data_IF_577572698476
#
_entry.id   IF_577572698476
#
_cell.length_a   1.000
_cell.length_b   1.000
_cell.length_c   1.000
_cell.angle_alpha   90.00
_cell.angle_beta   90.00
_cell.angle_gamma   90.00
#
_symmetry.space_group_name_H-M   'P 1'
#
loop_
_entity.id
_entity.type
_entity.pdbx_description
1 polymer ?
#
# COMPACT_ATOMS: atom_id res chain seq x y z
N UNK A 1 -5.35 -25.10 24.57
CA UNK A 1 -4.63 -24.35 25.41
C UNK A 1 -4.21 -22.98 25.40
N UNK A 2 -4.96 -22.11 26.01
CA UNK A 2 -5.34 -20.57 25.75
C UNK A 2 -4.23 -20.04 26.28
N UNK A 3 -3.06 -19.21 25.49
CA UNK A 3 -2.23 -18.21 26.72
C UNK A 3 -3.17 -16.73 27.41
N UNK A 4 -2.71 -16.83 28.17
CA UNK A 4 -3.63 -15.99 29.29
C UNK A 4 -2.98 -14.64 28.59
N UNK A 5 -3.88 -13.79 28.59
CA UNK A 5 -3.58 -12.36 28.46
C UNK A 5 -3.01 -11.93 29.80
N UNK A 6 -1.90 -11.09 29.63
CA UNK A 6 -1.51 -10.63 30.58
C UNK A 6 -1.73 -9.29 30.61
N UNK A 7 -2.54 -8.88 31.89
CA UNK A 7 -2.77 -7.16 32.12
C UNK A 7 -1.42 -6.81 32.77
N UNK A 8 -0.59 -5.88 32.17
CA UNK A 8 0.16 -4.80 32.68
C UNK A 8 -0.30 -3.80 33.23
N UNK A 9 0.09 -3.59 34.86
CA UNK A 9 -0.87 -2.15 35.29
C UNK A 9 0.34 -1.53 35.53
N UNK A 10 0.18 -0.42 35.56
CA UNK A 10 1.10 0.70 36.14
C UNK A 10 1.22 0.65 37.48
N UNK A 11 2.54 0.79 38.30
CA UNK A 11 2.56 0.87 40.13
C UNK A 11 1.45 1.41 41.02
N UNK A 12 0.62 2.35 40.05
CA UNK A 12 -0.87 2.94 40.64
C UNK A 12 -1.86 2.59 40.34
N UNK A 13 -1.67 0.96 40.11
CA UNK A 13 -3.11 -0.06 39.75
C UNK A 13 -3.94 0.60 39.34
N UNK A 14 -3.28 1.11 37.79
CA UNK A 14 -4.25 1.17 36.52
C UNK A 14 -3.93 0.09 35.33
N UNK A 15 -5.03 -0.29 35.09
CA UNK A 15 -4.90 -1.07 33.34
C UNK A 15 -4.07 -0.03 32.45
N UNK A 16 -2.93 -0.66 32.49
CA UNK A 16 -1.72 -0.33 31.04
C UNK A 16 -2.82 -0.96 30.32
N UNK A 17 -3.12 -0.19 28.89
CA UNK A 17 -4.11 -0.78 27.69
C UNK A 17 -2.36 -1.22 27.25
N UNK A 18 -2.13 -2.33 26.65
CA UNK A 18 -0.77 -2.44 25.75
C UNK A 18 -1.15 -1.70 24.88
N UNK A 19 -0.34 -1.02 24.43
CA UNK A 19 -0.24 0.29 23.22
C UNK A 19 -1.03 -0.47 21.72
N UNK A 20 -1.88 -0.15 21.32
CA UNK A 20 -2.65 -0.82 20.46
C UNK A 20 -1.73 -0.28 19.07
N UNK A 21 -1.67 -1.45 19.25
CA UNK A 21 -0.41 -1.52 17.21
C UNK A 21 -1.26 -0.96 16.57
N UNK A 22 -0.72 -0.03 16.01
CA UNK A 22 -1.29 0.48 14.65
C UNK A 22 -1.02 -0.67 13.33
N UNK A 23 -1.86 -1.17 12.86
CA UNK A 23 -1.55 -1.69 11.36
C UNK A 23 -2.68 -1.09 10.27
N UNK A 24 -1.67 -0.82 9.19
CA UNK A 24 -2.30 -0.72 8.07
C UNK A 24 -2.37 -1.82 6.95
N UNK A 25 -3.94 -1.53 6.44
CA UNK A 25 -4.69 -2.60 6.45
C UNK A 25 -4.53 -2.76 4.43
N UNK A 26 -3.97 -3.58 3.77
CA UNK A 26 -4.10 -4.02 2.34
C UNK A 26 -5.36 -4.63 1.81
N UNK A 27 -5.26 -4.13 0.47
CA UNK A 27 -6.32 -5.23 -0.35
C UNK A 27 -5.40 -5.28 -1.64
N UNK A 28 -5.85 -6.76 -2.19
CA UNK A 28 -5.03 -6.79 -3.23
C UNK A 28 -6.24 -7.96 -3.85
N UNK A 29 -6.45 -7.29 -5.33
CA UNK A 29 -7.04 -8.37 -5.65
C UNK A 29 -6.74 -9.26 -6.80
N UNK A 30 -7.50 -10.65 -6.60
CA UNK A 30 -7.51 -11.69 -6.88
C UNK A 30 -8.37 -11.79 -8.43
N UNK A 31 -7.38 -12.44 -9.40
CA UNK A 31 -7.80 -12.46 -10.81
C UNK A 31 -9.05 -13.90 -10.93
N UNK A 32 -10.19 -13.62 -11.68
CA UNK A 32 -11.23 -14.52 -11.24
C UNK A 32 -11.98 -14.23 -10.14
N UNK A 33 -11.61 -13.87 -9.04
CA UNK A 33 -13.26 -13.63 -8.11
C UNK A 33 -13.50 -12.70 -7.65
N UNK A 34 -14.87 -12.91 -7.14
CA UNK A 34 -15.32 -11.81 -6.41
C UNK A 34 -14.97 -11.16 -5.66
N UNK A 35 -14.08 -11.41 -4.48
CA UNK A 35 -13.97 -10.95 -3.33
C UNK A 35 -11.81 -10.86 -3.17
N UNK A 36 -11.84 -9.72 -2.98
CA UNK A 36 -10.52 -9.05 -2.83
C UNK A 36 -10.11 -10.17 -1.21
N UNK A 37 -8.51 -10.27 -1.11
CA UNK A 37 -8.08 -10.66 -0.01
C UNK A 37 -7.21 -9.38 0.73
N UNK A 38 -7.40 -9.41 1.64
CA UNK A 38 -6.88 -8.12 2.86
C UNK A 38 -5.92 -8.76 3.95
N UNK A 39 -5.12 -7.96 4.07
CA UNK A 39 -4.24 -8.53 5.16
C UNK A 39 -3.58 -7.37 5.79
N UNK A 40 -3.51 -7.20 7.30
CA UNK A 40 -2.95 -6.09 8.03
C UNK A 40 -1.51 -6.01 8.11
N UNK A 41 -0.72 -5.14 8.12
CA UNK A 41 0.95 -4.78 8.03
C UNK A 41 1.28 -4.24 9.27
N UNK A 42 2.23 -4.33 10.36
CA UNK A 42 2.42 -3.43 11.39
C UNK A 42 3.28 -2.13 10.69
N UNK A 43 2.59 -1.26 11.63
CA UNK A 43 3.27 -0.26 11.45
C UNK A 43 4.04 0.56 12.69
N UNK A 44 4.81 1.88 12.60
CA UNK A 44 5.70 2.08 11.22
C UNK A 44 6.63 1.26 10.61
N UNK A 45 6.42 1.34 8.98
CA UNK A 45 7.57 0.85 8.01
C UNK A 45 8.04 1.63 6.83
N UNK A 46 9.13 1.70 6.51
CA UNK A 46 9.42 2.22 5.08
C UNK A 46 9.04 0.91 4.36
N UNK A 47 8.71 0.80 3.57
CA UNK A 47 8.09 0.05 2.53
C UNK A 47 8.32 -0.14 1.10
N UNK A 48 8.81 -0.99 0.63
CA UNK A 48 8.75 -1.33 -1.21
C UNK A 48 7.34 -1.57 -1.68
N UNK A 49 6.55 -0.60 -2.16
CA UNK A 49 5.43 -0.23 -2.83
C UNK A 49 5.42 -1.56 -3.84
N UNK A 50 6.33 -1.02 -4.44
CA UNK A 50 6.36 -1.76 -6.25
C UNK A 50 7.84 -1.88 -6.60
N UNK A 51 8.37 -2.35 -7.48
CA UNK A 51 9.86 -2.53 -8.02
C UNK A 51 9.87 -3.53 -8.97
N UNK A 52 10.42 -2.79 -10.37
CA UNK A 52 10.51 -3.53 -11.43
C UNK A 52 11.92 -3.41 -11.50
N UNK A 53 13.14 -4.22 -11.27
CA UNK A 53 14.83 -4.30 -11.56
C UNK A 53 15.13 -3.84 -13.06
N UNK A 54 14.56 -4.78 -14.18
CA UNK A 54 14.41 -4.12 -15.44
C UNK A 54 14.85 -3.04 -15.81
N UNK A 55 13.86 -2.16 -15.44
CA UNK A 55 13.57 -0.55 -16.01
C UNK A 55 14.35 -0.04 -14.71
N UNK A 56 15.22 -0.26 -13.57
CA UNK A 56 15.50 0.42 -12.31
C UNK A 56 14.21 1.48 -11.67
N UNK A 57 13.12 0.62 -11.70
CA UNK A 57 12.30 1.12 -11.06
C UNK A 57 11.94 0.52 -9.32
N UNK A 58 11.61 1.89 -8.31
CA UNK A 58 10.55 1.38 -7.63
C UNK A 58 9.85 2.34 -7.01
N UNK A 59 9.24 2.04 -6.37
CA UNK A 59 8.45 3.38 -5.66
C UNK A 59 8.54 2.96 -3.98
N UNK A 60 8.68 3.27 -3.18
CA UNK A 60 8.67 3.44 -1.24
C UNK A 60 7.62 4.20 -1.07
N UNK A 61 7.19 3.89 0.19
CA UNK A 61 5.99 4.41 1.47
C UNK A 61 6.63 4.37 2.82
N UNK A 62 6.70 5.37 3.25
CA UNK A 62 6.67 5.60 4.70
C UNK A 62 5.49 5.80 5.22
N UNK A 63 4.59 5.00 6.49
CA UNK A 63 3.70 5.08 7.35
C UNK A 63 3.99 5.50 8.79
N UNK A 64 3.56 6.83 9.19
CA UNK A 64 3.33 6.97 10.50
C UNK A 64 2.14 6.29 11.65
N UNK A 65 2.72 6.02 12.79
CA UNK A 65 1.81 5.52 13.61
C UNK A 65 0.77 6.29 13.61
N UNK A 66 -0.50 6.13 13.74
CA UNK A 66 -1.89 6.22 14.03
C UNK A 66 -2.20 7.09 12.38
N UNK A 67 -1.84 6.62 11.67
CA UNK A 67 -2.40 6.98 9.85
C UNK A 67 -2.97 5.90 9.10
N UNK A 68 -3.93 6.05 8.34
CA UNK A 68 -4.58 5.06 7.25
C UNK A 68 -3.81 4.59 6.60
N UNK A 69 -2.30 5.27 6.09
CA UNK A 69 -1.81 5.31 4.79
C UNK A 69 -0.28 6.21 4.97
N UNK A 70 0.08 6.02 3.95
CA UNK A 70 1.58 7.04 4.21
C UNK A 70 1.70 8.33 3.95
N UNK A 71 2.83 8.53 4.66
CA UNK A 71 2.81 10.12 4.37
C UNK A 71 3.68 10.78 3.73
N UNK A 72 4.68 9.78 3.15
CA UNK A 72 5.49 9.85 2.35
C UNK A 72 5.65 8.90 1.34
N UNK A 73 5.86 9.05 -0.28
CA UNK A 73 6.08 8.00 -1.19
C UNK A 73 7.20 8.36 -1.96
N UNK A 74 7.98 7.59 -2.23
CA UNK A 74 9.15 7.98 -3.43
C UNK A 74 8.87 7.35 -4.42
N UNK A 75 9.65 8.04 -5.57
CA UNK A 75 9.41 6.72 -6.60
C UNK A 75 11.07 7.00 -7.22
N UNK A 76 11.70 5.87 -7.48
CA UNK A 76 13.25 5.94 -8.18
C UNK A 76 13.31 5.18 -9.61
N UNK A 77 13.79 6.35 -10.47
CA UNK A 77 13.79 5.64 -11.65
C UNK A 77 14.71 5.92 -12.44
N UNK A 78 15.31 4.80 -12.91
CA UNK A 78 17.06 5.26 -13.40
C UNK A 78 17.91 5.68 -12.23
N UNK A 79 19.22 6.00 -12.74
CA UNK A 79 19.98 7.02 -11.79
C UNK A 79 19.38 8.17 -11.37
N UNK A 80 19.34 8.55 -11.98
CA UNK A 80 19.04 10.46 -11.85
C UNK A 80 17.31 10.71 -11.61
N UNK A 81 16.47 10.21 -12.41
CA UNK A 81 14.82 10.37 -11.72
C UNK A 81 14.29 10.28 -10.63
N UNK A 82 14.24 10.85 -9.43
CA UNK A 82 13.09 10.72 -8.33
C UNK A 82 12.29 11.81 -8.12
N UNK A 83 10.80 11.11 -7.38
CA UNK A 83 10.00 11.97 -7.09
C UNK A 83 9.31 11.63 -6.05
N UNK A 84 9.12 12.64 -5.29
CA UNK A 84 9.55 12.85 -3.36
C UNK A 84 7.43 13.04 -3.59
N UNK A 85 6.65 12.40 -3.21
CA UNK A 85 5.24 13.19 -3.04
C UNK A 85 4.90 13.14 -1.26
N UNK A 86 4.76 13.89 -0.67
CA UNK A 86 4.73 14.32 0.80
C UNK A 86 2.74 14.36 0.93
N UNK A 87 2.40 14.87 1.98
CA UNK A 87 0.78 15.19 1.97
C UNK A 87 0.61 16.88 1.77
N UNK A 88 1.63 17.23 1.58
CA UNK A 88 1.51 18.73 1.58
C UNK A 88 2.53 19.21 0.19
N UNK A 89 2.95 18.94 -0.37
CA UNK A 89 3.93 18.79 -1.75
C UNK A 89 4.54 17.95 -2.55
N UNK A 90 4.63 17.96 -4.13
CA UNK A 90 5.09 16.64 -4.70
C UNK A 90 6.36 17.56 -5.19
N UNK A 91 7.49 17.21 -5.44
CA UNK A 91 8.87 17.29 -5.54
C UNK A 91 9.41 16.25 -7.16
N UNK A 92 10.02 16.92 -7.93
CA UNK A 92 10.73 16.47 -8.68
C UNK A 92 11.92 16.45 -9.50
N UNK A 93 12.97 15.62 -9.67
CA UNK A 93 14.25 16.55 -10.35
C UNK A 93 14.84 14.99 -10.73
N UNK A 94 15.63 15.64 -12.19
CA UNK A 94 16.01 14.62 -13.12
C UNK A 94 17.88 14.54 -13.39
N UNK A 95 17.78 14.97 -12.26
CA UNK A 95 19.71 15.69 -12.28
C UNK A 95 19.84 16.70 -12.73
N UNK A 96 18.90 17.35 -13.12
CA UNK A 96 19.33 18.62 -13.74
C UNK A 96 18.04 20.19 -13.86
N UNK A 97 16.94 19.25 -13.81
CA UNK A 97 15.40 20.01 -13.55
C UNK A 97 15.29 19.73 -12.34
N UNK A 98 14.33 20.78 -11.56
CA UNK A 98 13.53 20.89 -10.27
C UNK A 98 12.30 21.02 -10.66
N UNK A 99 10.96 20.38 -10.20
CA UNK A 99 9.76 20.92 -10.44
C UNK A 99 9.11 21.08 -9.10
N UNK A 100 8.51 21.42 -8.47
CA UNK A 100 7.84 21.16 -7.12
C UNK A 100 6.08 21.75 -8.05
N UNK A 101 5.30 20.74 -7.15
CA UNK A 101 3.59 20.95 -7.40
C UNK A 101 3.33 21.11 -6.09
N UNK A 102 2.19 21.50 -5.60
CA UNK A 102 1.39 21.66 -4.01
C UNK A 102 -0.18 21.09 -4.89
N UNK A 103 -0.65 20.21 -3.96
CA UNK A 103 -2.06 19.68 -3.85
C UNK A 103 -3.16 20.89 -4.03
N UNK A 104 -3.75 20.71 -4.82
CA UNK A 104 -4.80 21.66 -5.00
C UNK A 104 -4.79 22.97 -5.46
N UNK A 105 -3.62 22.99 -6.23
CA UNK A 105 -3.46 23.96 -7.40
C UNK A 105 -3.93 23.55 -8.42
N UNK A 106 -4.26 24.79 -9.25
CA UNK A 106 -5.08 24.25 -10.41
C UNK A 106 -4.38 23.05 -11.50
N UNK A 107 -5.04 22.32 -12.38
CA UNK A 107 -4.03 20.90 -12.76
C UNK A 107 -2.87 21.48 -14.02
N UNK A 108 -2.23 20.53 -13.43
CA UNK A 108 -0.99 20.70 -13.97
C UNK A 108 -0.18 19.75 -14.33
N UNK A 109 0.55 19.78 -15.62
CA UNK A 109 1.55 18.64 -15.94
C UNK A 109 3.13 18.94 -16.16
N UNK A 110 3.77 17.84 -16.18
CA UNK A 110 5.61 17.96 -16.98
C UNK A 110 5.44 16.63 -17.31
N UNK A 111 6.00 17.06 -18.21
CA UNK A 111 6.81 16.45 -19.55
C UNK A 111 8.00 15.90 -20.14
N UNK A 112 8.98 15.08 -19.94
CA UNK A 112 10.18 14.63 -20.50
C UNK A 112 9.43 13.59 -21.11
N UNK A 113 10.87 13.06 -21.95
CA UNK A 113 10.45 11.84 -22.90
C UNK A 113 10.29 10.37 -22.15
N UNK A 114 10.56 10.24 -21.21
CA UNK A 114 10.17 8.80 -19.97
C UNK A 114 9.82 10.06 -19.02
N UNK A 115 9.24 10.77 -18.62
CA UNK A 115 8.57 11.22 -17.42
C UNK A 115 7.24 11.78 -17.42
N UNK A 116 6.21 11.14 -17.23
CA UNK A 116 4.90 12.09 -17.12
C UNK A 116 4.62 12.24 -15.42
N UNK A 117 4.10 13.57 -15.32
CA UNK A 117 4.02 13.63 -13.96
C UNK A 117 2.26 14.86 -14.42
N UNK A 118 1.11 14.06 -13.89
CA UNK A 118 0.04 15.16 -14.41
C UNK A 118 -0.91 15.23 -12.97
N UNK A 119 -0.85 16.68 -12.38
CA UNK A 119 -1.64 16.63 -11.32
C UNK A 119 -3.26 17.05 -11.25
N UNK A 120 -3.89 16.59 -10.74
CA UNK A 120 -4.90 16.64 -10.48
C UNK A 120 -5.78 17.27 -8.89
N UNK A 121 -6.54 17.48 -8.64
CA UNK A 121 -6.47 17.92 -7.41
C UNK A 121 -6.60 17.34 -6.06
N UNK A 122 -6.54 16.13 -6.30
CA UNK A 122 -6.29 15.01 -5.14
C UNK A 122 -5.54 13.74 -5.64
N UNK A 123 -5.03 13.55 -7.10
CA UNK A 123 -4.89 12.65 -7.75
C UNK A 123 -3.16 13.47 -8.52
N UNK A 124 -2.30 12.50 -8.07
CA UNK A 124 -0.87 12.70 -9.23
C UNK A 124 -0.99 10.98 -10.02
N UNK A 125 -1.28 11.29 -11.47
CA UNK A 125 -0.77 10.06 -12.16
C UNK A 125 0.76 10.39 -12.42
N UNK A 126 1.25 9.34 -12.27
CA UNK A 126 3.12 9.32 -12.88
C UNK A 126 3.33 8.34 -13.53
N UNK A 127 3.64 8.28 -14.95
CA UNK A 127 4.53 7.44 -15.93
C UNK A 127 5.80 7.59 -15.77
N UNK A 128 6.61 6.55 -15.38
CA UNK A 128 8.15 6.57 -15.36
C UNK A 128 8.18 5.26 -16.77
N UNK A 129 8.69 5.43 -18.06
CA UNK A 129 8.86 4.34 -18.66
C UNK A 129 7.34 3.90 -19.52
N UNK A 130 7.59 2.50 -18.98
CA UNK A 130 5.94 2.17 -19.67
C UNK A 130 5.03 2.00 -18.33
N UNK A 131 5.98 2.29 -17.12
CA UNK A 131 4.68 1.83 -15.90
C UNK A 131 4.68 3.61 -15.59
N UNK A 132 2.88 2.74 -14.89
CA UNK A 132 2.05 4.00 -14.63
C UNK A 132 1.29 3.67 -12.98
N UNK A 133 1.70 4.71 -12.27
CA UNK A 133 1.15 4.58 -10.65
C UNK A 133 0.42 6.11 -10.67
N UNK A 134 -0.70 5.80 -9.86
CA UNK A 134 -1.66 6.90 -9.26
C UNK A 134 -1.49 6.88 -8.16
N UNK A 135 -1.04 8.08 -7.47
CA UNK A 135 -0.92 8.46 -6.25
C UNK A 135 -2.69 9.72 -5.97
N UNK A 136 -2.85 8.78 -4.89
CA UNK A 136 -4.26 9.68 -4.45
C UNK A 136 -3.85 10.28 -2.87
N UNK A 137 -4.16 11.62 -2.80
CA UNK A 137 -4.06 12.15 -1.59
C UNK A 137 -6.27 12.10 -0.88
N UNK A 138 -5.41 11.13 0.32
CA UNK A 138 -6.99 10.80 1.13
C UNK A 138 -7.10 12.01 2.18
N UNK A 139 -7.87 12.75 2.21
CA UNK A 139 -8.77 13.75 3.57
C UNK A 139 -9.81 13.17 3.65
N UNK A 140 -9.55 12.32 5.15
CA UNK A 140 -10.88 11.76 5.57
C UNK A 140 -10.69 12.26 7.54
N UNK A 141 -11.63 12.95 8.02
CA UNK A 141 -11.97 13.87 9.72
C UNK A 141 -10.69 15.19 9.43
N UNK A 142 -9.52 14.15 10.24
CA UNK A 142 -8.32 14.70 10.35
C UNK A 142 -6.86 14.21 9.68
N UNK A 143 -7.03 12.87 9.49
CA UNK A 143 -6.19 12.24 8.86
C UNK A 143 -6.17 12.71 7.21
N UNK A 144 -4.76 13.13 7.18
CA UNK A 144 -4.31 13.65 5.29
C UNK A 144 -3.06 12.05 5.49
N UNK A 145 -3.28 11.47 4.22
CA UNK A 145 -2.34 10.47 3.96
C UNK A 145 -2.61 9.76 2.28
N UNK A 146 -1.40 9.46 1.89
CA UNK A 146 -1.24 8.94 0.49
C UNK A 146 -1.68 7.80 0.42
N UNK A 147 -1.90 7.05 -0.89
CA UNK A 147 -2.20 6.09 -1.08
C UNK A 147 -2.11 4.95 -2.73
N UNK A 148 -1.17 4.45 -2.72
CA UNK A 148 -0.57 3.94 -4.23
C UNK A 148 -2.28 3.46 -4.67
N UNK A 149 -2.46 3.69 -6.05
CA UNK A 149 -3.64 2.58 -6.92
C UNK A 149 -2.30 2.75 -8.31
N UNK A 150 -2.83 0.90 -8.24
CA UNK A 150 -2.19 0.83 -9.85
C UNK A 150 -3.42 0.35 -10.27
N UNK A 151 -3.35 1.70 -11.55
CA UNK A 151 -4.61 1.27 -12.86
C UNK A 151 -3.93 -0.12 -13.69
N UNK A 152 -4.94 -0.14 -14.66
CA UNK A 152 -4.42 -1.43 -15.30
C UNK A 152 -3.08 -1.08 -15.75
N UNK A 153 -1.83 -1.58 -15.66
CA UNK A 153 -0.88 -1.93 -16.39
C UNK A 153 -0.73 -2.31 -17.65
N UNK A 154 0.07 -2.35 -18.62
CA UNK A 154 0.80 -2.62 -19.63
C UNK A 154 0.82 -4.47 -19.55
N UNK A 155 0.57 -5.59 -19.93
CA UNK A 155 0.12 -6.75 -20.09
C UNK A 155 1.71 -7.25 -19.49
N UNK A 156 2.64 -6.86 -20.04
CA UNK A 156 3.98 -7.07 -20.07
C UNK A 156 4.59 -6.27 -18.99
N UNK A 157 4.16 -5.86 -18.21
CA UNK A 157 4.92 -5.06 -17.07
C UNK A 157 4.74 -5.90 -15.72
N UNK A 158 5.71 -6.41 -14.82
CA UNK A 158 5.24 -7.12 -14.02
C UNK A 158 5.97 -6.47 -12.98
N UNK A 159 5.12 -6.11 -11.89
CA UNK A 159 5.48 -5.00 -10.53
C UNK A 159 5.72 -6.14 -9.76
N UNK A 160 6.80 -6.39 -8.83
CA UNK A 160 7.18 -7.07 -7.28
C UNK A 160 6.77 -5.95 -6.87
N UNK A 161 6.97 -6.09 -4.84
CA UNK A 161 7.01 -5.84 -4.16
C UNK A 161 5.39 -5.75 -3.13
N UNK A 162 5.25 -5.21 -1.69
CA UNK A 162 4.35 -5.58 -1.12
C UNK A 162 2.78 -5.22 -2.16
N UNK A 163 2.55 -4.71 -2.93
CA UNK A 163 1.61 -3.92 -3.87
C UNK A 163 1.72 -4.68 -5.25
N UNK A 164 2.54 -5.50 -5.47
CA UNK A 164 2.91 -6.15 -6.81
C UNK A 164 2.11 -7.29 -7.10
N UNK A 165 2.05 -7.08 -8.45
CA UNK A 165 1.94 -8.55 -8.70
C UNK A 165 1.73 -9.95 -8.09
N UNK A 166 0.98 -10.39 -7.29
CA UNK A 166 1.16 -11.28 -6.31
C UNK A 166 0.64 -12.59 -7.38
N UNK A 167 0.69 -13.38 -7.84
CA UNK A 167 0.67 -14.87 -8.91
C UNK A 167 -0.52 -15.71 -7.46
N UNK A 168 -1.70 -15.10 -7.15
CA UNK A 168 -2.11 -15.34 -6.11
C UNK A 168 -3.07 -16.12 -6.33
N UNK A 169 -4.04 -17.00 -5.89
CA UNK A 169 -5.41 -18.13 -6.61
C UNK A 169 -6.03 -18.27 -4.93
N UNK A 170 -6.90 -18.51 -4.74
CA UNK A 170 -7.62 -18.99 -3.37
C UNK A 170 -9.03 -19.83 -3.92
N UNK A 171 -9.35 -21.06 -3.14
CA UNK A 171 -10.55 -21.65 -3.34
C UNK A 171 -11.08 -21.89 -1.63
N UNK A 172 -12.28 -21.63 -2.11
CA UNK A 172 -12.91 -21.21 -0.58
C UNK A 172 -13.41 -23.18 0.14
N UNK A 173 -13.22 -23.26 0.97
CA UNK A 173 -12.87 -24.65 1.63
C UNK A 173 -14.73 -24.85 2.09
N UNK A 174 -15.61 -25.05 1.55
CA UNK A 174 -17.15 -25.61 1.68
C UNK A 174 -17.20 -26.26 3.17
N UNK A 175 -18.32 -26.00 4.30
CA UNK A 175 -18.55 -27.44 4.75
C UNK A 175 -18.02 -26.78 6.43
N UNK A 176 -16.71 -25.98 6.87
CA UNK A 176 -16.32 -25.49 7.83
C UNK A 176 -17.48 -24.78 8.72
N UNK A 177 -17.27 -24.71 10.19
CA UNK A 177 -17.51 -24.02 10.71
C UNK A 177 -17.19 -22.60 10.90
N UNK A 178 -15.86 -22.26 10.32
CA UNK A 178 -14.71 -21.44 10.47
C UNK A 178 -14.94 -21.11 8.69
N UNK A 179 -15.00 -19.81 7.87
CA UNK A 179 -14.62 -19.58 6.58
C UNK A 179 -12.84 -19.72 6.69
N UNK A 180 -12.59 -20.88 5.96
CA UNK A 180 -11.11 -21.18 5.45
C UNK A 180 -10.85 -21.28 3.75
N UNK A 181 -9.92 -20.29 3.41
CA UNK A 181 -9.47 -20.56 1.92
C UNK A 181 -8.45 -21.09 2.12
N UNK A 182 -8.14 -21.80 0.82
CA UNK A 182 -7.02 -22.50 0.22
C UNK A 182 -6.18 -21.71 -0.42
N UNK A 183 -5.47 -21.15 -0.13
CA UNK A 183 -4.15 -20.39 -1.05
C UNK A 183 -2.95 -20.66 -1.10
N UNK A 184 -2.64 -21.22 -2.75
CA UNK A 184 -1.75 -21.96 -3.32
C UNK A 184 -1.94 -23.57 -2.43
N UNK A 185 -1.07 -24.05 -1.46
CA UNK A 185 -1.11 -25.46 -0.82
C UNK A 185 -1.46 -25.35 0.40
N UNK A 186 -2.02 -24.01 0.75
CA UNK A 186 -2.22 -23.67 2.37
C UNK A 186 -3.37 -23.34 2.44
N UNK A 187 -3.96 -24.07 4.03
CA UNK A 187 -5.42 -23.82 4.23
C UNK A 187 -4.93 -22.50 5.40
N UNK A 188 -6.06 -22.01 5.30
CA UNK A 188 -6.06 -20.31 5.94
C UNK A 188 -7.26 -20.23 6.35
N UNK A 189 -7.23 -20.16 7.94
CA UNK A 189 -8.49 -19.75 8.28
C UNK A 189 -8.70 -18.50 8.18
N UNK A 190 -9.61 -17.72 7.82
CA UNK A 190 -10.06 -16.52 7.47
C UNK A 190 -11.56 -16.05 8.27
N UNK A 191 -11.62 -14.23 8.03
CA UNK A 191 -12.98 -13.92 8.36
C UNK A 191 -13.73 -13.05 7.59
N UNK A 192 -14.64 -12.78 7.00
CA UNK A 192 -15.31 -12.01 5.97
C UNK A 192 -15.06 -10.62 7.17
N UNK A 193 -14.53 -9.39 6.20
CA UNK A 193 -14.47 -8.00 7.04
C UNK A 193 -14.61 -7.08 6.16
N UNK A 194 -15.64 -5.99 6.57
CA UNK A 194 -16.16 -4.83 5.42
C UNK A 194 -14.72 -3.59 5.79
N UNK A 195 -14.02 -3.31 4.96
CA UNK A 195 -12.76 -2.31 5.01
C UNK A 195 -12.86 -1.27 4.08
N UNK A 196 -12.42 0.04 4.36
CA UNK A 196 -12.30 0.89 2.72
C UNK A 196 -11.06 0.81 2.01
N UNK A 197 -11.55 0.69 0.56
CA UNK A 197 -10.54 0.40 -0.73
C UNK A 197 -10.31 1.73 -1.05
N UNK A 198 -9.19 1.99 -0.50
CA UNK A 198 -8.08 3.37 -0.84
C UNK A 198 -7.66 3.41 -1.80
N UNK A 199 -7.75 2.39 -2.94
CA UNK A 199 -6.81 2.19 -4.52
C UNK A 199 -8.46 3.17 -5.14
N UNK A 200 -9.24 3.96 -4.46
CA UNK A 200 -10.24 4.72 -5.14
C UNK A 200 -10.83 5.66 -4.23
N UNK A 201 -10.68 7.00 -5.02
CA UNK A 201 -10.76 8.29 -4.42
C UNK A 201 -12.13 8.38 -3.34
N UNK A 202 -13.38 7.63 -3.59
CA UNK A 202 -14.17 7.42 -2.85
C UNK A 202 -14.38 7.08 -1.96
N UNK A 203 -12.84 5.78 -1.73
CA UNK A 203 -13.03 5.28 -0.63
C UNK A 203 -14.40 4.00 -0.18
N UNK A 204 -14.55 3.24 -1.07
CA UNK A 204 -16.22 2.51 -1.27
C UNK A 204 -15.70 1.50 0.13
N UNK A 205 -16.23 1.14 0.63
CA UNK A 205 -16.67 0.06 1.54
C UNK A 205 -16.64 -1.40 1.05
N UNK A 206 -16.00 -2.19 1.01
CA UNK A 206 -15.77 -3.27 0.13
C UNK A 206 -15.67 -4.78 1.30
N UNK A 207 -16.13 -5.68 1.27
CA UNK A 207 -16.08 -6.96 1.94
C UNK A 207 -14.57 -7.80 1.33
N UNK A 208 -13.55 -8.46 2.27
CA UNK A 208 -12.82 -8.61 1.50
C UNK A 208 -12.23 -10.46 2.59
N UNK A 209 -11.96 -11.24 2.60
CA UNK A 209 -10.97 -12.19 3.51
C UNK A 209 -9.99 -11.58 4.08
N UNK A 210 -10.12 -11.37 5.23
CA UNK A 210 -9.13 -11.00 6.36
C UNK A 210 -8.22 -12.61 6.52
N UNK A 211 -6.39 -12.33 5.64
CA UNK A 211 -5.71 -13.23 6.05
C UNK A 211 -4.24 -12.73 6.65
N UNK A 212 -3.53 -13.60 6.97
CA UNK A 212 -2.14 -13.24 7.64
C UNK A 212 -1.62 -12.45 6.48
N UNK A 213 -0.90 -11.72 6.79
CA UNK A 213 -0.17 -11.49 5.42
C UNK A 213 0.90 -12.49 5.03
N UNK A 214 1.58 -12.87 5.99
CA UNK A 214 2.64 -14.43 5.51
C UNK A 214 1.86 -15.24 3.93
N UNK A 215 0.47 -15.29 4.72
CA UNK A 215 -0.51 -16.06 3.28
C UNK A 215 -0.67 -15.89 2.18
N UNK A 216 -0.47 -14.14 2.18
CA UNK A 216 -0.36 -13.99 0.93
C UNK A 216 1.03 -13.47 0.23
N UNK A 217 1.76 -13.12 0.74
CA UNK A 217 2.93 -12.59 0.24
C UNK A 217 4.20 -13.30 0.40
N UNK A 218 4.14 -14.70 1.17
CA UNK A 218 5.04 -15.51 1.64
C UNK A 218 6.27 -15.46 1.51
N UNK A 219 6.28 -13.94 2.07
CA UNK A 219 7.90 -13.55 2.53
C UNK A 219 7.51 -12.99 3.79
N UNK A 220 8.77 -12.34 4.34
CA UNK A 220 8.47 -11.85 5.53
C UNK A 220 8.77 -10.38 5.35
N UNK A 221 8.40 -9.44 6.20
CA UNK A 221 7.85 -7.85 5.94
C UNK A 221 9.26 -7.28 6.29
N UNK A 222 10.28 -8.07 6.49
CA UNK A 222 11.41 -7.76 6.20
C UNK A 222 12.03 -7.24 5.23
N UNK A 223 11.48 -8.51 4.11
CA UNK A 223 11.95 -8.72 2.69
C UNK A 223 11.55 -7.18 1.77
N UNK A 224 10.57 -6.48 2.19
CA UNK A 224 9.69 -5.65 1.65
C UNK A 224 10.05 -4.01 2.62
N UNK A 225 11.13 -4.43 3.68
CA UNK A 225 11.23 -2.93 4.41
C UNK A 225 12.53 -2.61 4.07
N UNK A 226 12.53 -1.26 4.19
CA UNK A 226 13.40 0.17 3.13
C UNK A 226 14.01 0.74 4.06
N UNK A 227 15.69 1.32 4.22
CA UNK A 227 16.43 2.03 4.78
C UNK A 227 15.63 3.26 4.57
N UNK A 228 16.01 3.83 3.21
CA UNK A 228 15.83 5.29 2.23
C UNK A 228 14.35 4.74 1.44
N UNK A 229 13.70 6.34 1.31
CA UNK A 229 13.07 6.38 0.45
C UNK A 229 13.59 6.52 -1.21
#
# INVERSE_FOLDING_TARGET
MTKPLFLDFDPRGRMVSAPAVHSSRFLVSVVGQSMPLCFDVTVPHKLRLFQDSASEFSVNGESMTGQSGFHNIAFHYKTNHHLTISTTSIRYHDGQNHVEFLWGQEPTQHKTEDVSLILRSDELDVTMGNIRVVILLHKKNRDVFLWPAVQQQPKDVKLSGILGDADISYEEIPGLQTPTLKLKDKEVKTSLVMVKDYRFASAPAVGCWLVPFQAVVQRELSDFTVTEL
#
